data_IF_696387238085
#
_entry.id   IF_696387238085
#
_cell.length_a   1.000
_cell.length_b   1.000
_cell.length_c   1.000
_cell.angle_alpha   90.00
_cell.angle_beta   90.00
_cell.angle_gamma   90.00
#
_symmetry.space_group_name_H-M   'P 1'
#
loop_
_entity.id
_entity.type
_entity.pdbx_description
1 polymer ?
#
# COMPACT_ATOMS: atom_id res chain seq x y z
N UNK A 1 12.28 3.86 2.23
CA UNK A 1 10.96 3.74 1.24
C UNK A 1 10.85 2.79 0.61
N UNK A 2 9.81 2.29 0.24
CA UNK A 2 9.87 0.89 -0.20
C UNK A 2 8.80 0.78 -1.12
N UNK A 3 8.59 0.10 -2.59
CA UNK A 3 8.21 0.40 -3.29
C UNK A 3 7.51 -1.20 -3.50
N UNK A 4 5.34 -1.26 -3.86
CA UNK A 4 5.32 -2.66 -4.26
C UNK A 4 4.06 -1.98 -5.53
N UNK A 5 4.32 -3.30 -6.00
CA UNK A 5 3.06 -3.42 -6.93
C UNK A 5 1.75 -3.96 -6.38
N UNK A 6 0.88 -3.29 -6.86
CA UNK A 6 -0.68 -3.95 -6.03
C UNK A 6 -1.73 -4.02 -7.26
N UNK A 7 -2.27 -5.41 -7.14
CA UNK A 7 -3.48 -5.22 -8.01
C UNK A 7 -4.42 -5.34 -7.82
N UNK A 8 -5.65 -4.83 -8.45
CA UNK A 8 -6.92 -5.06 -8.44
C UNK A 8 -7.28 -3.38 -7.75
N UNK A 9 -6.44 -2.62 -7.83
CA UNK A 9 -7.11 -1.30 -7.34
C UNK A 9 -7.54 -1.01 -8.72
N UNK A 10 -8.40 0.02 -8.57
CA UNK A 10 -9.12 0.58 -9.82
C UNK A 10 -9.74 2.01 -9.47
N UNK A 11 -9.61 2.65 -8.37
CA UNK A 11 -10.60 3.71 -8.21
C UNK A 11 -9.80 4.52 -6.92
N UNK A 12 -10.33 5.67 -6.49
CA UNK A 12 -9.94 6.20 -5.53
C UNK A 12 -10.06 5.28 -3.82
N UNK A 13 -11.26 5.16 -3.69
CA UNK A 13 -11.63 4.40 -3.20
C UNK A 13 -10.44 3.57 -2.53
N UNK A 14 -9.62 2.46 -3.40
CA UNK A 14 -9.05 1.82 -3.12
C UNK A 14 -7.48 1.78 -2.80
N UNK A 15 -7.81 2.99 -3.42
CA UNK A 15 -6.40 4.23 -2.76
C UNK A 15 -6.34 4.59 -0.81
N UNK A 16 -8.06 4.90 -0.91
CA UNK A 16 -7.61 5.31 0.49
C UNK A 16 -7.90 4.52 1.18
N UNK A 17 -8.61 3.15 1.03
CA UNK A 17 -8.30 1.89 1.53
C UNK A 17 -6.90 1.32 1.89
N UNK A 18 -6.54 1.59 1.24
CA UNK A 18 -4.94 0.75 1.51
C UNK A 18 -3.91 1.71 2.00
N UNK A 19 -4.61 3.37 1.86
CA UNK A 19 -3.64 4.20 2.77
C UNK A 19 -4.32 4.51 4.21
N UNK A 20 -5.89 4.46 4.39
CA UNK A 20 -6.05 4.22 5.35
C UNK A 20 -5.40 3.23 6.61
N UNK A 21 -5.26 1.57 5.58
CA UNK A 21 -4.91 0.24 6.79
C UNK A 21 -3.21 0.26 6.57
N UNK A 22 -2.70 0.96 6.01
CA UNK A 22 -0.94 1.36 6.14
C UNK A 22 -0.96 2.45 7.56
N UNK A 23 -1.77 3.48 7.27
CA UNK A 23 -1.34 4.27 8.68
C UNK A 23 -2.50 4.01 9.73
N UNK A 24 -3.48 3.37 9.88
CA UNK A 24 -3.58 2.88 10.61
C UNK A 24 -2.78 2.24 12.21
N UNK A 25 -2.21 1.63 11.28
CA UNK A 25 -0.33 0.74 11.85
C UNK A 25 0.32 1.72 12.14
N UNK A 26 0.80 2.38 11.50
CA UNK A 26 2.02 3.58 11.55
C UNK A 26 1.31 5.10 11.16
N UNK A 27 0.69 6.11 12.26
CA UNK A 27 0.35 7.67 11.67
C UNK A 27 1.55 8.13 11.20
N UNK A 28 2.98 8.17 10.87
CA UNK A 28 3.53 8.49 10.44
C UNK A 28 3.86 8.24 9.33
N UNK A 29 3.36 7.20 8.96
CA UNK A 29 3.53 6.73 7.36
C UNK A 29 3.28 7.53 6.55
N UNK A 30 4.23 7.65 5.46
CA UNK A 30 3.65 8.26 3.97
C UNK A 30 3.56 7.24 3.26
N UNK A 31 2.57 7.62 2.28
CA UNK A 31 2.12 6.63 1.60
C UNK A 31 1.45 7.54 0.02
N UNK A 32 2.07 6.77 -1.30
CA UNK A 32 2.22 7.48 -2.69
C UNK A 32 1.36 6.03 -3.29
N UNK A 33 0.42 6.57 -3.96
CA UNK A 33 -0.35 5.63 -4.90
C UNK A 33 -0.52 6.12 -6.26
N UNK A 34 0.29 5.56 -7.49
CA UNK A 34 0.21 5.38 -8.44
C UNK A 34 -0.36 4.82 -9.37
N UNK A 35 -2.29 4.97 -9.52
CA UNK A 35 -3.06 4.20 -10.30
C UNK A 35 -3.04 3.50 -11.67
N UNK A 36 -2.46 4.76 -12.34
CA UNK A 36 -2.30 3.67 -13.35
C UNK A 36 -1.57 2.88 -13.59
N UNK A 37 -0.59 2.39 -12.89
CA UNK A 37 0.56 1.80 -12.96
C UNK A 37 0.54 0.43 -11.76
N UNK A 38 -0.66 0.82 -10.84
CA UNK A 38 -0.41 0.37 -9.76
C UNK A 38 0.74 0.29 -8.65
N UNK A 39 1.28 0.87 -8.41
CA UNK A 39 2.50 1.09 -7.89
C UNK A 39 2.26 2.21 -6.71
N UNK A 40 2.46 1.82 -5.18
CA UNK A 40 2.41 1.82 -4.20
C UNK A 40 4.01 1.98 -3.29
N UNK A 41 3.90 3.70 -3.03
CA UNK A 41 4.96 3.83 -1.91
C UNK A 41 5.13 4.12 -1.00
N UNK A 42 5.69 3.39 0.01
CA UNK A 42 5.63 3.49 1.53
C UNK A 42 6.54 4.17 1.94
N UNK A 43 6.93 4.88 2.98
CA UNK A 43 7.81 5.10 3.84
C UNK A 43 7.43 5.05 5.13
N UNK A 44 7.42 4.00 5.98
CA UNK A 44 7.00 3.95 7.49
C UNK A 44 8.19 3.25 7.71
N UNK A 45 8.36 2.28 9.55
CA UNK A 45 8.73 1.38 9.86
C UNK A 45 8.44 0.60 9.86
N UNK A 46 7.14 0.43 9.29
CA UNK A 46 6.30 -1.26 9.00
C UNK A 46 7.53 -2.53 8.10
N UNK A 47 7.32 -3.25 8.27
CA UNK A 47 8.08 -4.20 7.33
C UNK A 47 7.53 -4.19 5.76
N UNK A 48 7.97 -4.66 4.72
CA UNK A 48 7.80 -4.86 3.54
C UNK A 48 6.63 -6.36 3.92
N UNK A 49 6.93 -7.05 4.75
CA UNK A 49 5.53 -8.00 4.74
C UNK A 49 4.29 -7.53 5.62
N UNK A 50 4.74 -6.51 6.59
CA UNK A 50 3.49 -6.04 7.31
C UNK A 50 2.78 -5.56 5.94
N UNK A 51 3.27 -4.28 5.17
CA UNK A 51 2.75 -3.86 4.61
C UNK A 51 1.77 -4.51 3.46
N UNK A 52 2.67 -5.59 2.72
CA UNK A 52 1.95 -6.66 1.75
C UNK A 52 0.73 -7.23 2.67
N UNK A 53 0.83 -7.46 3.86
CA UNK A 53 -0.35 -8.00 5.00
C UNK A 53 -1.26 -7.24 4.57
N UNK A 54 -1.34 -5.88 5.60
CA UNK A 54 -1.89 -4.99 5.29
C UNK A 54 -2.85 -4.66 4.26
N UNK A 55 -2.45 -4.41 3.07
CA UNK A 55 -2.93 -4.51 1.33
C UNK A 55 -3.60 -5.94 1.05
N UNK A 56 -3.07 -6.78 1.72
CA UNK A 56 -4.25 -7.85 1.38
C UNK A 56 -5.19 -8.13 1.97
N UNK A 57 -5.46 -7.36 3.34
CA UNK A 57 -6.77 -7.28 4.21
C UNK A 57 -7.06 -6.91 3.57
N UNK A 58 -7.25 -6.13 2.81
CA UNK A 58 -8.02 -4.63 2.04
C UNK A 58 -8.33 -5.57 1.01
N UNK A 59 -7.98 -7.04 0.29
CA UNK A 59 -8.50 -7.63 -0.98
C UNK A 59 -7.72 -7.22 -1.86
N UNK A 60 -6.72 -7.04 -1.84
CA UNK A 60 -5.71 -6.87 -3.15
C UNK A 60 -4.43 -7.24 -2.82
N UNK A 61 -3.55 -7.79 -3.95
CA UNK A 61 -2.39 -8.47 -4.24
C UNK A 61 -1.61 -7.44 -4.15
N UNK A 62 -0.76 -7.14 -3.63
CA UNK A 62 0.97 -6.89 -2.99
C UNK A 62 1.72 -7.34 -3.46
N UNK A 63 2.95 -6.58 -4.30
CA UNK A 63 4.35 -7.53 -4.20
C UNK A 63 5.73 -6.65 -4.37
N UNK A 64 6.37 -6.31 -3.55
CA UNK A 64 7.48 -6.27 -3.27
C UNK A 64 7.91 -5.57 -4.56
N UNK A 65 8.61 -4.34 -5.08
CA UNK A 65 8.95 -4.30 -6.73
C UNK A 65 10.64 -3.89 -6.48
N UNK A 66 10.58 -3.25 -5.03
CA UNK A 66 12.12 -2.93 -5.53
C UNK A 66 12.96 -4.16 -4.48
#
# INVERSE_FOLDING_TARGET
>A
MQRFNVQGMTCGHCVKAVTTAIKDQDPSALVQVDLPTGEVIVESDLTGEQVIGLIGEEGYQAQLAS
#
